data_IF_872009359051
#
_entry.id   IF_872009359051
#
_cell.length_a   1.000
_cell.length_b   1.000
_cell.length_c   1.000
_cell.angle_alpha   90.00
_cell.angle_beta   90.00
_cell.angle_gamma   90.00
#
_symmetry.space_group_name_H-M   'P 1'
#
loop_
_entity.id
_entity.type
_entity.pdbx_description
1 polymer ?
#
# COMPACT_ATOMS: atom_id res chain seq x y z
N UNK A 1 14.39 25.60 18.47
CA UNK A 1 13.08 26.36 17.89
C UNK A 1 11.94 25.99 18.83
N UNK A 2 11.28 27.67 19.33
CA UNK A 2 10.22 26.97 20.39
C UNK A 2 8.85 27.32 19.38
N UNK A 3 7.82 26.12 19.70
CA UNK A 3 6.97 26.87 18.62
C UNK A 3 5.28 27.05 19.76
N UNK A 4 5.08 28.05 20.14
CA UNK A 4 3.96 27.80 20.76
C UNK A 4 2.30 27.62 19.89
N UNK A 5 2.19 26.43 20.18
CA UNK A 5 0.61 26.17 20.14
C UNK A 5 -0.09 26.48 21.16
N UNK A 6 -0.18 26.21 21.93
CA UNK A 6 -0.94 26.60 23.19
C UNK A 6 -0.47 27.69 24.25
N UNK A 7 -0.51 29.31 24.07
CA UNK A 7 0.35 30.31 25.00
C UNK A 7 -0.30 29.89 26.60
N UNK A 8 -1.41 29.16 26.76
CA UNK A 8 -1.82 28.51 28.08
C UNK A 8 -1.51 27.18 28.27
N UNK A 9 -0.89 26.52 27.63
CA UNK A 9 -0.59 25.03 27.14
C UNK A 9 0.37 24.74 28.61
N UNK A 10 -0.28 23.59 29.01
CA UNK A 10 -0.13 22.95 30.31
C UNK A 10 1.13 21.88 29.67
N UNK A 11 1.30 21.42 28.70
CA UNK A 11 2.36 20.64 28.34
C UNK A 11 3.52 21.44 27.32
N UNK A 12 5.05 20.51 26.78
CA UNK A 12 5.79 20.34 25.85
C UNK A 12 5.63 19.04 25.46
N UNK A 13 5.30 19.04 23.94
CA UNK A 13 5.94 17.91 22.90
C UNK A 13 7.31 18.46 22.81
N UNK A 14 8.32 17.65 23.12
CA UNK A 14 9.80 17.94 22.42
C UNK A 14 10.11 16.77 21.52
N UNK A 15 10.20 17.50 19.92
CA UNK A 15 10.50 16.35 19.03
C UNK A 15 12.24 16.47 19.21
N UNK A 16 12.69 15.23 19.23
CA UNK A 16 13.63 14.68 19.01
C UNK A 16 14.14 14.03 17.69
N UNK A 17 15.47 14.34 16.75
CA UNK A 17 15.50 13.95 15.86
C UNK A 17 15.03 14.52 14.79
N UNK A 18 14.43 15.50 14.46
CA UNK A 18 13.41 16.26 13.45
C UNK A 18 13.55 16.03 12.07
N UNK A 19 12.44 15.32 11.30
CA UNK A 19 12.60 15.12 9.78
C UNK A 19 13.32 14.48 9.28
N UNK A 20 13.80 13.01 9.78
CA UNK A 20 14.33 11.82 9.27
C UNK A 20 13.56 11.51 8.52
N UNK A 21 11.94 11.07 8.33
CA UNK A 21 11.26 10.38 7.75
C UNK A 21 11.51 11.26 6.23
N UNK A 22 12.18 10.43 5.41
CA UNK A 22 12.38 10.07 3.94
C UNK A 22 11.84 9.56 3.26
N UNK A 23 10.84 9.58 2.50
CA UNK A 23 10.13 8.88 0.69
C UNK A 23 11.13 8.31 -0.21
N UNK A 24 12.57 7.88 -0.16
CA UNK A 24 13.56 7.57 -1.00
C UNK A 24 12.86 6.49 -1.89
N UNK A 25 12.97 6.36 -3.10
CA UNK A 25 12.62 5.35 -3.93
C UNK A 25 13.75 4.71 -4.90
N UNK A 26 13.90 2.94 -5.05
CA UNK A 26 14.96 2.51 -5.33
C UNK A 26 15.65 3.16 -7.05
N UNK A 27 16.67 3.49 -7.35
CA UNK A 27 17.22 3.99 -8.75
C UNK A 27 17.41 2.90 -9.76
N UNK A 28 16.52 2.92 -10.56
CA UNK A 28 16.40 1.84 -11.82
C UNK A 28 14.71 1.68 -11.51
N UNK A 29 13.82 1.67 -10.83
CA UNK A 29 12.43 1.03 -11.10
C UNK A 29 12.29 2.18 -11.16
N UNK A 30 11.37 2.22 -12.90
CA UNK A 30 11.22 2.98 -13.81
C UNK A 30 10.00 3.72 -12.96
N UNK A 31 9.86 5.01 -11.98
CA UNK A 31 8.58 5.75 -11.41
C UNK A 31 8.38 6.88 -12.62
N UNK A 32 7.38 6.61 -13.41
CA UNK A 32 6.87 7.66 -14.69
C UNK A 32 7.04 8.83 -14.25
N UNK A 33 7.56 9.40 -13.37
CA UNK A 33 7.51 11.14 -13.06
C UNK A 33 8.30 12.08 -13.01
N UNK A 34 8.48 12.58 -14.39
CA UNK A 34 9.35 13.61 -14.98
C UNK A 34 8.63 14.58 -15.30
N UNK A 35 8.47 15.25 -13.91
CA UNK A 35 7.96 16.82 -13.77
C UNK A 35 8.15 17.89 -13.71
N UNK A 36 7.47 18.53 -14.83
CA UNK A 36 8.28 19.56 -15.60
C UNK A 36 8.08 20.90 -15.50
N UNK A 37 10.05 21.77 -15.48
CA UNK A 37 10.43 22.26 -14.90
C UNK A 37 10.78 22.99 -16.06
N UNK A 38 10.93 24.05 -16.55
CA UNK A 38 11.53 24.97 -17.53
C UNK A 38 10.90 25.57 -18.63
N UNK A 39 9.93 26.80 -17.97
CA UNK A 39 9.17 27.82 -19.26
C UNK A 39 11.01 28.44 -19.77
N UNK A 40 10.68 28.51 -20.85
CA UNK A 40 11.84 29.30 -21.65
C UNK A 40 11.20 30.23 -22.66
N UNK A 41 11.27 31.53 -22.41
CA UNK A 41 10.92 32.60 -22.99
C UNK A 41 11.81 32.91 -24.36
N UNK A 42 11.30 32.94 -25.57
CA UNK A 42 11.39 33.25 -26.49
C UNK A 42 10.70 34.58 -27.72
N UNK A 43 11.13 35.84 -27.62
CA UNK A 43 10.54 36.81 -28.10
C UNK A 43 10.39 36.22 -29.98
N UNK A 44 9.38 36.80 -30.61
CA UNK A 44 9.53 37.13 -31.68
C UNK A 44 7.97 37.98 -32.63
N UNK A 45 7.84 38.72 -32.75
CA UNK A 45 7.48 39.63 -33.88
C UNK A 45 5.81 39.46 -34.33
N UNK A 46 4.58 40.02 -33.78
CA UNK A 46 3.32 40.36 -34.05
C UNK A 46 3.48 39.76 -35.97
N UNK A 47 2.36 39.54 -36.29
CA UNK A 47 1.60 39.34 -37.61
C UNK A 47 -0.25 39.70 -37.42
N UNK A 48 -0.66 40.45 -37.91
CA UNK A 48 -2.09 41.36 -38.05
C UNK A 48 -2.94 41.12 -38.95
N UNK A 49 -3.42 39.98 -38.54
CA UNK A 49 -5.72 39.85 -39.40
C UNK A 49 -6.14 38.61 -38.16
N UNK A 50 -7.00 38.80 -38.00
CA UNK A 50 -8.33 39.81 -37.53
C UNK A 50 -9.68 39.55 -38.37
N UNK A 51 -10.40 39.64 -37.04
CA UNK A 51 -12.58 39.86 -37.12
C UNK A 51 -12.38 37.89 -37.17
N UNK A 52 -13.49 37.50 -36.94
CA UNK A 52 -14.74 37.46 -35.74
C UNK A 52 -14.70 36.23 -35.00
N UNK A 53 -15.66 36.09 -33.73
CA UNK A 53 -16.19 36.73 -32.93
C UNK A 53 -17.54 36.11 -32.61
N UNK A 54 -17.52 35.44 -31.93
CA UNK A 54 -19.19 35.10 -31.20
C UNK A 54 -19.08 34.60 -30.19
N UNK A 55 -19.60 35.27 -28.57
CA UNK A 55 -19.87 34.21 -27.54
C UNK A 55 -21.13 33.01 -28.00
N UNK A 56 -21.17 31.94 -27.12
CA UNK A 56 -22.15 31.45 -26.83
C UNK A 56 -21.91 30.85 -25.19
N UNK A 57 -22.43 31.44 -24.28
CA UNK A 57 -22.85 31.21 -22.43
C UNK A 57 -23.35 29.90 -22.92
N UNK A 58 -23.52 29.07 -22.17
CA UNK A 58 -24.32 27.97 -21.38
C UNK A 58 -24.47 27.55 -20.36
N UNK A 59 -25.06 28.30 -19.31
CA UNK A 59 -25.09 27.97 -18.32
C UNK A 59 -26.53 26.41 -18.90
N UNK A 60 -26.19 25.77 -17.29
CA UNK A 60 -27.14 24.60 -17.14
C UNK A 60 -27.69 24.64 -15.43
N UNK A 61 -28.86 25.22 -15.17
CA UNK A 61 -29.49 25.67 -13.88
C UNK A 61 -29.29 24.04 -12.93
N UNK A 62 -29.86 24.33 -12.15
CA UNK A 62 -30.59 23.08 -11.06
C UNK A 62 -32.37 23.27 -10.64
N UNK A 63 -32.75 22.22 -10.93
CA UNK A 63 -33.87 21.46 -10.68
C UNK A 63 -33.79 20.60 -9.82
N UNK A 64 -33.72 20.10 -8.77
CA UNK A 64 -35.15 19.93 -8.31
C UNK A 64 -36.01 18.64 -8.05
N UNK A 65 -35.97 17.83 -7.16
CA UNK A 65 -37.39 16.99 -7.06
C UNK A 65 -38.36 17.41 -6.51
N UNK A 66 -39.47 16.53 -7.01
CA UNK A 66 -40.86 15.99 -6.28
C UNK A 66 -41.04 14.58 -5.91
N UNK A 67 -41.17 14.36 -5.17
CA UNK A 67 -42.26 13.09 -4.71
C UNK A 67 -42.68 11.86 -4.65
N UNK A 68 -42.34 11.48 -3.43
CA UNK A 68 -43.20 10.30 -2.57
C UNK A 68 -44.28 9.25 -3.35
N UNK A 69 -44.07 8.67 -2.87
CA UNK A 69 -45.41 7.09 -2.69
C UNK A 69 -44.28 6.30 -2.29
N UNK A 70 -45.90 5.44 -1.15
CA UNK A 70 -45.61 4.77 0.02
C UNK A 70 -46.76 3.72 -0.04
N UNK A 71 -46.05 2.91 0.54
CA UNK A 71 -46.78 1.45 1.31
C UNK A 71 -46.09 1.00 2.01
N UNK A 72 -46.63 0.68 3.16
CA UNK A 72 -46.02 -0.05 4.44
C UNK A 72 -47.16 -0.91 4.89
N UNK A 73 -46.63 -1.95 6.24
CA UNK A 73 -45.53 -2.64 6.31
C UNK A 73 -45.74 -4.10 6.64
N UNK A 74 -44.46 -5.16 6.78
CA UNK A 74 -44.55 -6.28 7.59
C UNK A 74 -45.41 -7.52 7.69
N UNK A 75 -45.03 -8.89 8.25
CA UNK A 75 -45.00 -8.77 9.50
C UNK A 75 -43.59 -9.44 9.86
N UNK A 76 -43.69 -9.01 11.27
CA UNK A 76 -42.32 -10.06 12.23
C UNK A 76 -42.14 -10.99 12.25
N UNK A 77 -41.29 -11.87 12.65
CA UNK A 77 -40.91 -12.70 13.36
C UNK A 77 -40.37 -13.30 14.19
N UNK A 78 -40.20 -12.92 15.69
CA UNK A 78 -39.13 -13.24 16.58
C UNK A 78 -39.39 -14.54 17.80
N UNK A 79 -38.44 -15.36 18.12
CA UNK A 79 -38.85 -16.48 19.36
C UNK A 79 -37.78 -16.28 19.60
N UNK A 80 -37.10 -16.47 21.00
CA UNK A 80 -36.36 -17.16 21.58
C UNK A 80 -36.79 -18.40 22.68
N UNK A 81 -36.00 -18.78 23.56
CA UNK A 81 -34.89 -19.34 23.41
C UNK A 81 -35.05 -20.69 23.98
N UNK A 82 -34.55 -21.76 24.05
CA UNK A 82 -34.33 -22.82 24.59
C UNK A 82 -33.15 -23.51 25.52
N UNK A 83 -33.14 -23.72 26.55
CA UNK A 83 -31.91 -24.30 27.46
C UNK A 83 -31.75 -25.51 28.07
N UNK A 84 -30.48 -26.15 28.33
CA UNK A 84 -29.86 -26.80 29.02
C UNK A 84 -31.20 -27.17 30.10
N UNK A 85 -31.32 -28.47 31.20
CA UNK A 85 -30.08 -29.30 31.26
C UNK A 85 -29.76 -30.86 31.48
N UNK A 86 -29.01 -31.04 32.34
CA UNK A 86 -29.32 -32.49 33.15
C UNK A 86 -28.71 -33.76 32.41
N UNK A 87 -27.27 -34.47 32.38
CA UNK A 87 -27.16 -35.44 33.47
C UNK A 87 -25.96 -36.24 33.86
N UNK A 88 -25.45 -36.54 35.05
CA UNK A 88 -23.77 -36.50 35.47
C UNK A 88 -23.44 -38.20 35.10
N UNK A 89 -21.93 -38.46 35.62
CA UNK A 89 -21.20 -39.81 35.02
C UNK A 89 -20.88 -40.88 36.64
N UNK A 90 -21.02 -41.80 36.10
CA UNK A 90 -20.29 -42.84 36.81
C UNK A 90 -20.05 -44.01 36.29
N UNK A 91 -18.98 -44.71 35.99
CA UNK A 91 -18.20 -45.26 37.27
C UNK A 91 -17.71 -46.68 37.35
N UNK A 92 -16.36 -47.08 37.00
CA UNK A 92 -15.55 -47.96 37.50
C UNK A 92 -15.53 -49.08 36.53
N UNK A 93 -15.17 -50.21 36.94
CA UNK A 93 -14.06 -50.99 37.98
C UNK A 93 -12.65 -51.04 37.50
N UNK A 94 -11.38 -51.52 37.98
CA UNK A 94 -10.46 -52.32 37.88
C UNK A 94 -10.53 -53.32 38.36
N UNK A 95 -9.54 -54.10 37.59
CA UNK A 95 -8.06 -55.05 38.58
C UNK A 95 -6.76 -54.97 38.30
N UNK A 96 -5.48 -55.12 38.89
CA UNK A 96 -5.39 -55.81 40.24
C UNK A 96 -4.01 -56.05 39.78
N UNK A 97 -2.94 -55.22 40.62
CA UNK A 97 -2.05 -56.14 41.46
C UNK A 97 -0.97 -56.57 40.68
N UNK A 98 0.71 -56.41 41.15
CA UNK A 98 1.25 -56.32 42.16
C UNK A 98 2.70 -56.77 41.35
N UNK A 99 3.89 -56.13 42.20
CA UNK A 99 4.66 -55.42 43.83
C UNK A 99 6.13 -55.70 43.35
N UNK A 100 7.34 -54.80 44.13
CA UNK A 100 7.18 -53.83 45.19
C UNK A 100 8.62 -53.60 45.59
N UNK A 101 9.05 -52.12 46.25
CA UNK A 101 10.30 -51.79 47.12
C UNK A 101 11.23 -51.45 46.25
N UNK A 102 12.44 -50.35 46.88
CA UNK A 102 12.40 -49.86 48.12
C UNK A 102 12.97 -48.71 47.98
N UNK A 103 13.38 -47.87 49.35
CA UNK A 103 14.53 -46.57 49.87
C UNK A 103 14.11 -45.29 48.76
N UNK A 104 15.05 -44.11 50.03
CA UNK A 104 14.39 -42.88 49.87
C UNK A 104 15.58 -42.09 50.18
N UNK A 105 15.03 -40.54 50.01
CA UNK A 105 15.36 -39.17 50.33
C UNK A 105 16.61 -38.48 49.56
N UNK A 106 15.53 -37.27 49.40
CA UNK A 106 16.47 -35.84 49.06
C UNK A 106 17.59 -35.67 50.42
N UNK A 107 18.25 -34.57 49.86
CA UNK A 107 18.11 -33.31 49.41
C UNK A 107 18.47 -32.55 48.16
N UNK A 108 18.74 -31.84 47.57
CA UNK A 108 19.97 -30.60 46.77
C UNK A 108 20.56 -30.66 46.87
N UNK A 109 21.09 -29.93 46.00
CA UNK A 109 22.40 -29.75 44.83
C UNK A 109 22.39 -28.43 43.83
N UNK A 110 23.51 -27.56 44.13
CA UNK A 110 23.89 -26.39 42.73
C UNK A 110 24.41 -27.18 41.20
N UNK A 111 23.81 -26.65 39.99
CA UNK A 111 24.35 -27.18 38.91
C UNK A 111 26.12 -26.54 38.86
N UNK A 112 26.76 -27.19 38.62
CA UNK A 112 28.60 -27.22 37.79
C UNK A 112 29.33 -28.34 37.60
N UNK A 113 29.89 -28.70 36.30
CA UNK A 113 30.81 -27.88 35.34
C UNK A 113 31.32 -28.75 34.71
N UNK A 114 31.68 -28.39 33.05
CA UNK A 114 32.47 -28.98 32.76
C UNK A 114 33.37 -27.94 31.46
N UNK A 115 34.43 -27.43 31.60
CA UNK A 115 35.05 -26.53 30.97
C UNK A 115 36.39 -27.17 29.71
N UNK A 116 37.38 -26.28 29.74
CA UNK A 116 38.62 -26.53 28.53
C UNK A 116 38.29 -26.90 27.42
N UNK A 117 38.94 -25.85 26.68
CA UNK A 117 40.43 -25.11 26.85
C UNK A 117 40.15 -24.30 25.15
N UNK A 118 41.65 -22.76 24.94
CA UNK A 118 41.33 -21.75 24.41
C UNK A 118 43.09 -22.57 24.25
N UNK A 119 43.51 -21.80 22.76
CA UNK A 119 44.26 -20.49 22.95
C UNK A 119 44.00 -19.23 22.06
N UNK A 120 44.85 -18.38 22.07
CA UNK A 120 44.93 -17.10 21.62
C UNK A 120 45.81 -16.24 20.52
N UNK A 121 45.41 -15.49 19.88
CA UNK A 121 46.20 -14.47 19.24
C UNK A 121 45.78 -13.92 18.11
N UNK A 122 45.81 -12.66 17.57
CA UNK A 122 46.60 -11.34 18.47
C UNK A 122 46.29 -9.86 18.16
N UNK A 123 46.58 -9.37 18.73
CA UNK A 123 47.10 -7.37 18.25
C UNK A 123 45.98 -6.89 17.35
N UNK A 124 44.87 -6.22 18.59
CA UNK A 124 44.61 -4.82 17.48
C UNK A 124 45.63 -4.17 17.46
N UNK A 125 45.49 -3.17 16.31
CA UNK A 125 45.70 -2.00 16.16
C UNK A 125 45.52 -0.93 16.14
N UNK A 126 45.80 0.36 16.94
CA UNK A 126 45.32 1.53 17.67
C UNK A 126 44.83 2.37 15.82
N UNK A 127 43.61 2.67 15.83
CA UNK A 127 43.15 3.64 15.10
C UNK A 127 42.84 5.15 15.64
N UNK A 128 43.00 5.68 16.93
CA UNK A 128 42.80 7.45 16.78
C UNK A 128 41.67 7.98 16.51
N UNK A 129 40.86 8.15 17.69
CA UNK A 129 39.28 8.32 17.80
C UNK A 129 39.13 9.89 17.17
N UNK A 130 38.26 9.60 16.30
CA UNK A 130 37.86 11.28 15.85
C UNK A 130 37.45 11.70 16.91
N UNK A 131 37.39 12.90 17.51
CA UNK A 131 36.61 14.17 18.34
C UNK A 131 35.47 14.25 17.67
N UNK A 132 34.56 13.74 18.16
CA UNK A 132 33.00 14.09 17.90
C UNK A 132 32.80 14.93 19.01
N UNK A 133 32.51 16.46 18.32
CA UNK A 133 31.57 17.24 18.04
C UNK A 133 30.64 17.10 18.69
N UNK A 134 29.96 17.15 19.58
CA UNK A 134 28.32 16.99 20.12
C UNK A 134 27.89 17.73 19.61
N UNK A 135 27.22 17.92 18.22
CA UNK A 135 26.10 18.88 17.89
C UNK A 135 25.00 18.36 18.82
N UNK A 136 24.52 18.64 19.80
CA UNK A 136 23.36 18.73 20.24
C UNK A 136 22.45 18.22 19.67
N UNK A 137 21.64 17.34 19.67
CA UNK A 137 20.17 16.59 18.89
C UNK A 137 19.17 17.87 18.64
N UNK A 138 18.74 18.27 17.73
CA UNK A 138 17.97 20.28 17.45
C UNK A 138 16.70 19.26 18.01
N UNK A 139 16.24 19.87 18.95
CA UNK A 139 15.27 19.61 19.61
C UNK A 139 13.99 20.31 18.99
N UNK A 140 12.92 19.82 18.71
CA UNK A 140 12.04 21.57 18.51
C UNK A 140 10.96 20.91 19.42
N UNK A 141 10.59 21.80 20.41
CA UNK A 141 9.43 22.28 21.29
C UNK A 141 8.37 22.92 20.87
N UNK A 142 7.32 21.73 21.29
CA UNK A 142 5.68 22.40 20.78
C UNK A 142 5.25 22.97 22.23
N UNK A 143 4.59 24.05 22.50
CA UNK A 143 4.35 24.18 24.02
C UNK A 143 2.58 23.88 23.44
N UNK A 144 1.90 22.68 24.63
CA UNK A 144 0.27 22.29 23.91
C UNK A 144 -0.30 21.94 25.20
N UNK A 145 -1.83 21.37 24.88
CA UNK A 145 -2.97 21.52 26.17
C UNK A 145 -2.66 20.10 26.36
N UNK A 146 -3.02 19.49 26.96
CA UNK A 146 -2.71 17.69 27.47
C UNK A 146 -4.34 17.70 27.28
N UNK A 147 -5.17 18.28 27.55
CA UNK A 147 -6.82 18.45 27.31
C UNK A 147 -7.29 18.12 26.40
N UNK A 148 -6.57 19.12 25.56
CA UNK A 148 -6.65 18.52 23.79
C UNK A 148 -5.97 17.62 22.72
N UNK A 149 -4.54 16.98 23.72
CA UNK A 149 -3.91 16.09 22.77
C UNK A 149 -4.77 14.70 23.46
N UNK A 150 -5.33 14.30 25.31
CA UNK A 150 -5.78 13.49 25.49
C UNK A 150 -7.11 13.21 24.60
N UNK A 151 -7.62 14.69 24.31
CA UNK A 151 -9.52 13.96 24.16
C UNK A 151 -9.06 13.74 22.11
N UNK A 152 -8.21 14.13 21.31
CA UNK A 152 -8.07 14.07 20.07
C UNK A 152 -7.27 12.60 19.51
N UNK A 153 -6.85 11.58 20.92
CA UNK A 153 -5.89 10.79 20.43
C UNK A 153 -5.77 10.13 21.95
N UNK A 154 -5.95 8.67 21.58
CA UNK A 154 -5.64 7.92 22.43
C UNK A 154 -4.20 7.54 23.04
N UNK A 155 -3.71 7.66 22.01
CA UNK A 155 -2.17 7.19 21.89
C UNK A 155 -1.42 8.47 23.01
N UNK A 156 -1.55 9.92 22.78
CA UNK A 156 -1.47 11.10 23.18
C UNK A 156 -2.20 10.76 25.15
N UNK A 157 -3.36 10.33 25.24
CA UNK A 157 -4.20 10.10 26.37
C UNK A 157 -3.16 8.85 27.18
N UNK A 158 -2.51 8.13 26.66
CA UNK A 158 -2.08 7.24 27.16
C UNK A 158 -0.55 7.44 27.41
N UNK A 159 0.21 8.31 27.02
CA UNK A 159 1.15 9.06 27.15
C UNK A 159 0.84 9.61 28.46
N UNK A 160 0.33 10.93 28.03
CA UNK A 160 -0.11 12.27 29.80
C UNK A 160 -0.69 10.99 30.95
N UNK A 161 -1.27 9.93 30.72
CA UNK A 161 -2.18 9.28 32.08
C UNK A 161 -1.21 8.33 32.43
N UNK A 162 -0.39 7.59 31.41
CA UNK A 162 -0.02 6.37 32.16
C UNK A 162 1.32 6.54 33.06
N UNK A 163 1.41 4.61 33.44
CA UNK A 163 2.58 5.05 34.87
C UNK A 163 4.45 5.39 34.12
N UNK A 164 4.59 5.42 32.87
CA UNK A 164 5.57 6.03 32.09
C UNK A 164 6.27 7.14 32.82
N UNK A 165 7.40 7.28 33.49
CA UNK A 165 7.38 8.56 34.53
C UNK A 165 7.99 9.42 33.38
N UNK A 166 8.06 9.55 32.11
CA UNK A 166 8.31 10.63 31.26
C UNK A 166 7.74 12.05 31.76
N UNK A 167 8.28 12.67 32.67
CA UNK A 167 7.57 14.01 32.70
C UNK A 167 7.19 14.43 34.48
N UNK A 168 7.32 13.60 35.59
CA UNK A 168 6.82 13.21 36.65
C UNK A 168 7.88 14.04 37.45
N UNK A 169 8.32 15.34 36.99
CA UNK A 169 9.41 16.03 38.02
C UNK A 169 7.85 16.95 38.91
N UNK A 170 8.22 16.28 40.13
CA UNK A 170 7.25 16.52 41.14
C UNK A 170 6.97 18.81 41.34
N UNK A 171 6.18 19.05 41.29
CA UNK A 171 5.82 20.38 41.11
C UNK A 171 5.79 21.69 39.72
N UNK A 172 6.68 20.82 39.00
CA UNK A 172 7.10 22.18 37.51
C UNK A 172 6.11 21.63 36.69
N UNK A 173 5.31 22.56 36.13
CA UNK A 173 4.02 22.88 34.86
C UNK A 173 5.37 23.76 34.01
N UNK A 174 4.93 23.73 32.41
CA UNK A 174 4.24 22.57 31.82
C UNK A 174 5.21 21.07 31.78
N UNK A 175 4.52 19.88 31.86
CA UNK A 175 4.85 18.91 31.61
C UNK A 175 5.40 18.02 30.30
N UNK A 176 6.75 17.75 30.36
CA UNK A 176 7.55 17.46 29.31
C UNK A 176 7.21 15.98 28.69
N UNK A 177 6.63 16.28 27.15
CA UNK A 177 6.24 14.80 26.72
C UNK A 177 7.64 14.63 25.69
N UNK A 178 8.04 13.54 25.28
CA UNK A 178 8.95 12.93 24.28
C UNK A 178 8.56 12.28 23.16
N UNK A 179 8.95 12.93 22.19
CA UNK A 179 8.69 12.49 20.76
C UNK A 179 9.55 12.33 19.63
N UNK A 180 10.08 11.50 18.76
CA UNK A 180 11.26 11.52 17.62
C UNK A 180 11.05 11.20 16.39
N UNK A 181 11.74 11.48 15.15
CA UNK A 181 11.99 11.12 13.62
C UNK A 181 10.97 11.67 13.16
N UNK A 182 9.82 12.37 13.48
CA UNK A 182 8.52 12.58 13.08
C UNK A 182 8.85 14.41 12.21
N UNK A 183 8.30 14.10 11.18
CA UNK A 183 8.75 15.60 9.95
C UNK A 183 7.84 16.92 10.84
N UNK A 184 9.13 18.28 11.59
CA UNK A 184 8.40 18.64 12.15
C UNK A 184 7.26 19.76 11.53
N UNK A 185 7.13 19.82 10.25
CA UNK A 185 6.13 20.40 9.33
C UNK A 185 4.82 19.38 9.61
N UNK A 186 4.85 18.51 9.18
CA UNK A 186 3.71 17.31 9.39
C UNK A 186 3.11 17.18 11.04
N UNK A 187 4.28 17.63 12.10
CA UNK A 187 3.75 17.74 13.10
C UNK A 187 3.04 18.66 13.72
N UNK A 188 3.59 19.96 13.25
CA UNK A 188 2.90 20.87 14.03
C UNK A 188 1.90 21.09 12.45
N UNK A 189 1.65 20.89 11.85
CA UNK A 189 0.32 20.61 10.99
C UNK A 189 -0.89 20.03 11.90
N UNK A 190 -0.81 18.43 12.31
CA UNK A 190 -1.39 18.22 13.49
C UNK A 190 -1.76 18.56 14.31
N UNK A 191 -0.72 19.20 15.33
CA UNK A 191 -1.16 20.28 16.83
C UNK A 191 -2.07 21.21 16.54
N UNK A 192 -1.84 22.03 15.38
CA UNK A 192 -2.44 22.58 14.99
C UNK A 192 -4.40 22.21 14.56
N UNK A 193 -4.31 20.83 14.25
CA UNK A 193 -5.82 20.75 13.95
C UNK A 193 -6.32 20.26 15.11
N UNK A 194 -5.82 19.59 16.32
CA UNK A 194 -5.96 19.10 17.52
C UNK A 194 -6.22 20.07 18.35
N UNK A 195 -5.87 21.37 18.17
CA UNK A 195 -5.50 22.52 19.27
C UNK A 195 -6.93 23.45 18.71
N UNK A 196 -8.17 22.78 17.51
CA UNK A 196 -8.62 24.12 16.54
C UNK A 196 -8.48 25.10 16.02
N UNK A 197 -7.02 25.37 15.78
CA UNK A 197 -6.32 26.78 15.25
C UNK A 197 -6.12 26.34 13.72
N UNK A 198 -7.65 26.53 13.20
CA UNK A 198 -7.54 25.75 11.46
C UNK A 198 -6.98 27.02 10.85
N UNK A 199 -6.83 28.10 11.12
CA UNK A 199 -6.35 29.26 10.15
C UNK A 199 -4.96 29.42 10.63
N UNK A 200 -4.02 28.43 11.13
CA UNK A 200 -3.13 28.31 10.94
C UNK A 200 -2.37 26.89 10.27
N UNK A 201 -4.07 26.16 9.75
CA UNK A 201 -3.58 25.16 8.49
C UNK A 201 -3.42 25.06 7.23
N UNK A 202 -2.69 24.84 6.87
CA UNK A 202 -2.33 24.76 5.18
C UNK A 202 -3.81 24.31 4.44
N UNK A 203 -4.69 25.58 3.76
CA UNK A 203 -5.74 25.21 2.50
C UNK A 203 -5.34 24.01 1.44
N UNK A 204 -3.78 23.69 1.24
CA UNK A 204 -3.07 22.48 0.37
C UNK A 204 -2.09 22.38 0.98
N UNK A 205 -1.34 21.14 1.05
CA UNK A 205 -0.25 20.12 1.65
C UNK A 205 0.19 19.56 0.11
N UNK A 206 1.81 18.88 0.18
CA UNK A 206 2.10 18.33 -0.82
C UNK A 206 1.85 16.84 -0.18
N UNK A 207 1.97 15.91 -1.71
CA UNK A 207 1.12 14.74 -1.35
C UNK A 207 2.58 14.03 -0.49
N UNK A 208 3.82 14.04 -0.38
CA UNK A 208 4.75 13.45 0.64
C UNK A 208 4.21 14.26 2.13
N UNK A 209 3.88 15.67 2.46
CA UNK A 209 3.38 16.08 3.30
C UNK A 209 1.89 15.08 3.64
N UNK A 210 1.34 15.04 3.46
CA UNK A 210 -0.02 14.07 3.20
C UNK A 210 0.24 12.77 3.78
N UNK A 211 1.56 12.12 3.01
CA UNK A 211 1.80 10.58 3.49
C UNK A 211 2.37 10.79 4.66
N UNK A 212 3.23 12.02 5.42
CA UNK A 212 3.88 12.44 6.94
C UNK A 212 2.88 12.83 7.62
N UNK A 213 1.76 13.16 7.15
CA UNK A 213 0.64 13.53 7.97
C UNK A 213 -0.57 12.14 8.64
N UNK A 214 -0.25 11.52 7.38
CA UNK A 214 -1.04 9.87 7.64
C UNK A 214 -0.23 9.21 8.27
N UNK A 215 1.32 8.94 8.42
CA UNK A 215 1.95 8.47 9.48
C UNK A 215 1.82 8.29 10.53
N UNK A 216 1.38 10.15 11.05
CA UNK A 216 0.97 10.50 12.31
C UNK A 216 -0.08 10.06 12.83
N UNK A 217 -0.97 10.43 11.83
CA UNK A 217 -2.70 10.47 12.57
C UNK A 217 -2.99 8.59 12.58
N UNK A 218 -2.07 7.75 11.75
CA UNK A 218 -1.98 6.55 12.13
C UNK A 218 -1.82 5.77 13.51
N UNK A 219 -0.50 6.56 13.33
CA UNK A 219 0.39 6.01 14.83
C UNK A 219 -0.31 6.58 16.26
N UNK A 220 -0.62 8.08 15.86
CA UNK A 220 -1.93 8.40 17.26
C UNK A 220 -2.81 8.28 17.29
N UNK A 221 -3.77 7.38 16.39
CA UNK A 221 -4.73 7.07 16.21
C UNK A 221 -5.96 7.95 16.74
N UNK A 222 -5.59 9.11 15.43
CA UNK A 222 -6.37 10.34 15.69
C UNK A 222 -7.28 11.19 14.20
N UNK A 223 -7.49 10.00 13.49
CA UNK A 223 -8.38 10.19 12.72
C UNK A 223 -9.97 11.28 12.36
N UNK A 224 -10.64 11.43 13.39
CA UNK A 224 -11.96 11.88 13.46
C UNK A 224 -11.30 13.58 13.12
N UNK A 225 -10.20 13.77 14.15
CA UNK A 225 -9.65 15.16 14.19
C UNK A 225 -9.12 15.70 12.76
N UNK A 226 -8.76 15.10 11.54
CA UNK A 226 -8.28 15.32 10.75
C UNK A 226 -9.34 15.33 9.06
N UNK A 227 -10.21 14.37 9.14
CA UNK A 227 -11.31 14.20 8.20
C UNK A 227 -11.25 15.10 7.13
N UNK A 228 -11.97 15.78 7.96
CA UNK A 228 -12.31 17.30 6.64
C UNK A 228 -11.17 17.80 6.12
N UNK A 229 -10.11 17.92 6.95
CA UNK A 229 -8.55 18.81 5.99
C UNK A 229 -8.43 18.13 5.03
N UNK A 230 -8.14 16.58 5.34
CA UNK A 230 -7.96 15.48 4.65
C UNK A 230 -8.58 14.91 3.08
N UNK A 231 -9.65 15.13 2.95
CA UNK A 231 -11.05 15.17 2.28
C UNK A 231 -10.11 16.56 1.34
N UNK A 232 -10.09 17.77 1.98
CA UNK A 232 -10.08 19.14 1.31
C UNK A 232 -8.10 19.07 0.45
N UNK A 233 -7.39 18.29 1.07
CA UNK A 233 -6.27 18.46 0.88
C UNK A 233 -6.41 17.11 -0.49
N UNK A 234 -6.82 15.93 -0.45
CA UNK A 234 -7.31 15.17 -1.31
C UNK A 234 -7.56 15.52 -2.38
N UNK A 235 -8.97 16.21 -2.76
CA UNK A 235 -9.43 17.32 -3.47
C UNK A 235 -8.70 18.10 -3.99
N UNK A 236 -7.92 18.61 -3.53
CA UNK A 236 -6.61 19.49 -4.38
C UNK A 236 -5.58 18.86 -4.98
N UNK A 237 -4.96 17.89 -4.56
CA UNK A 237 -4.62 17.12 -5.14
C UNK A 237 -4.84 16.13 -6.25
N UNK A 238 -6.25 15.85 -6.37
CA UNK A 238 -7.27 14.65 -7.10
C UNK A 238 -6.67 15.12 -8.68
N UNK A 239 -6.28 15.71 -9.63
CA UNK A 239 -5.65 16.61 -10.69
C UNK A 239 -4.12 15.71 -10.81
N UNK A 240 -3.49 15.67 -9.84
CA UNK A 240 -2.16 15.18 -9.65
C UNK A 240 -2.10 13.57 -9.34
N UNK A 241 -3.19 12.84 -9.62
CA UNK A 241 -3.33 11.29 -9.24
C UNK A 241 -2.45 10.52 -10.02
N UNK A 242 -1.49 9.80 -9.92
CA UNK A 242 -0.94 8.70 -10.53
C UNK A 242 -1.83 8.14 -11.94
N UNK A 243 -1.19 7.84 -13.25
CA UNK A 243 -1.17 6.82 -13.76
C UNK A 243 -0.29 6.12 -14.50
N UNK A 244 0.62 5.67 -13.33
CA UNK A 244 1.60 4.69 -13.65
C UNK A 244 2.14 4.30 -11.95
N UNK A 245 2.04 3.34 -11.74
CA UNK A 245 2.94 2.76 -10.34
C UNK A 245 4.53 3.77 -10.05
N UNK A 246 4.21 4.24 -8.90
CA UNK A 246 5.96 4.44 -8.48
C UNK A 246 5.57 5.09 -7.22
N UNK A 247 6.64 5.56 -6.93
CA UNK A 247 6.56 6.75 -5.52
C UNK A 247 5.13 7.40 -5.20
N UNK A 248 4.83 8.40 -5.83
CA UNK A 248 3.82 8.66 -5.57
C UNK A 248 2.71 7.80 -5.47
N UNK A 249 2.35 6.67 -6.50
CA UNK A 249 1.38 5.92 -6.16
C UNK A 249 1.06 4.94 -4.96
N UNK A 250 2.46 4.83 -4.59
CA UNK A 250 2.50 4.13 -3.24
C UNK A 250 2.42 5.05 -1.84
N UNK A 251 2.40 6.38 -2.27
CA UNK A 251 1.90 7.53 -1.06
C UNK A 251 0.71 7.73 -1.02
N UNK A 252 -0.68 7.75 -2.37
CA UNK A 252 -1.57 7.75 -2.19
C UNK A 252 -2.28 6.42 -1.80
N UNK A 253 -1.39 5.26 -2.06
CA UNK A 253 -2.42 3.77 -1.56
C UNK A 253 -2.30 3.92 0.41
N UNK A 254 -0.85 4.72 0.65
CA UNK A 254 -1.02 4.40 1.99
C UNK A 254 -1.79 5.56 3.11
N UNK A 255 -2.16 6.40 2.46
CA UNK A 255 -2.71 7.61 2.23
C UNK A 255 -4.31 7.19 2.37
N UNK A 256 -4.57 6.54 1.05
CA UNK A 256 -5.89 5.71 1.18
C UNK A 256 -6.33 5.18 2.02
N UNK A 257 -5.53 4.23 2.25
CA UNK A 257 -5.25 2.97 3.61
C UNK A 257 -5.60 3.39 4.24
N UNK A 258 -5.01 4.62 5.30
CA UNK A 258 -4.99 5.07 6.58
C UNK A 258 -6.44 6.06 6.84
N UNK A 259 -6.88 6.54 5.38
CA UNK A 259 -8.00 7.32 5.47
C UNK A 259 -9.43 6.47 5.16
N UNK A 260 -9.01 5.44 4.39
CA UNK A 260 -10.32 4.43 4.44
C UNK A 260 -10.44 4.81 2.79
N UNK A 261 -9.91 5.71 2.07
CA UNK A 261 -10.96 6.11 0.61
C UNK A 261 -11.03 5.12 -0.28
N UNK A 262 -11.90 3.98 -0.48
CA UNK A 262 -11.93 2.56 -0.80
C UNK A 262 -11.53 3.12 -2.75
N UNK A 263 -12.16 4.31 -3.07
CA UNK A 263 -11.87 4.67 -4.72
C UNK A 263 -10.51 4.78 -4.99
N UNK A 264 -9.88 5.46 -4.09
CA UNK A 264 -8.33 5.73 -4.48
C UNK A 264 -7.32 4.76 -4.15
N UNK A 265 -8.19 3.68 -2.97
CA UNK A 265 -7.19 2.75 -2.52
C UNK A 265 -7.48 1.63 -3.65
N UNK A 266 -8.70 1.54 -4.06
CA UNK A 266 -9.18 0.65 -5.06
C UNK A 266 -7.58 0.92 -6.60
N UNK A 267 -7.73 2.18 -6.80
CA UNK A 267 -7.30 2.53 -7.93
C UNK A 267 -5.70 2.09 -7.96
N UNK A 268 -5.13 2.84 -6.42
CA UNK A 268 -3.74 2.40 -6.21
C UNK A 268 -3.25 1.20 -6.52
N UNK A 269 -3.84 0.15 -5.88
CA UNK A 269 -3.77 -1.49 -5.44
C UNK A 269 -4.17 -1.88 -7.36
N UNK A 270 -5.25 -1.20 -7.80
CA UNK A 270 -4.81 -1.90 -8.95
C UNK A 270 -3.71 -1.41 -10.12
N UNK A 271 -3.20 -0.41 -9.82
CA UNK A 271 -1.63 0.44 -10.44
C UNK A 271 -0.64 -0.62 -10.01
N UNK A 272 -0.51 -0.86 -8.80
CA UNK A 272 0.41 -1.83 -8.05
C UNK A 272 0.33 -3.17 -9.22
N UNK A 273 -0.67 -4.08 -9.24
CA UNK A 273 -1.36 -5.57 -9.54
C UNK A 273 -0.93 -5.22 -10.85
N UNK A 274 -1.21 -4.28 -11.56
CA UNK A 274 -0.89 -3.98 -13.06
C UNK A 274 0.86 -3.59 -13.68
N UNK A 275 1.06 -3.03 -12.98
CA UNK A 275 2.15 -2.14 -13.55
C UNK A 275 3.95 -2.53 -12.85
N UNK A 276 3.72 -3.15 -10.85
CA UNK A 276 4.89 -3.47 -10.07
C UNK A 276 5.29 -4.65 -11.24
N UNK A 277 7.25 -4.80 -10.92
CA UNK A 277 7.90 -5.78 -11.22
C UNK A 277 7.83 -6.88 -10.35
N UNK A 278 7.00 -7.15 -9.09
CA UNK A 278 7.48 -7.96 -7.46
C UNK A 278 6.70 -7.09 -6.56
N UNK A 279 6.88 -7.04 -5.45
CA UNK A 279 5.95 -6.72 -4.01
C UNK A 279 6.13 -5.30 -4.02
N UNK A 280 5.38 -4.43 -3.76
CA UNK A 280 5.33 -3.49 -3.76
C UNK A 280 6.49 -2.73 -3.09
N UNK A 281 7.32 -1.68 -3.19
CA UNK A 281 8.63 -0.62 -2.87
C UNK A 281 7.29 0.39 -1.70
N UNK A 282 7.74 0.35 -0.38
CA UNK A 282 6.60 0.94 0.29
C UNK A 282 7.79 2.06 0.64
N UNK A 283 9.05 2.43 0.68
CA UNK A 283 9.77 3.40 1.33
C UNK A 283 9.65 3.73 2.65
N UNK A 284 9.67 2.28 3.32
CA UNK A 284 9.31 2.34 4.99
C UNK A 284 7.87 3.23 5.40
N UNK A 285 6.95 3.16 4.31
CA UNK A 285 5.94 3.77 4.63
C UNK A 285 5.17 1.95 5.48
N UNK A 286 4.07 2.52 6.88
CA UNK A 286 4.01 1.66 7.73
C UNK A 286 2.65 0.42 6.76
N UNK A 287 2.69 -0.09 5.45
CA UNK A 287 1.51 -0.42 4.64
C UNK A 287 1.89 -1.93 5.00
N UNK A 288 0.01 -2.77 5.81
CA UNK A 288 0.27 -4.02 6.28
C UNK A 288 1.02 -4.88 5.44
N UNK A 289 1.99 -5.77 5.64
CA UNK A 289 2.12 -7.41 5.34
C UNK A 289 1.52 -8.18 4.39
N UNK A 290 0.04 -7.96 5.17
CA UNK A 290 -1.14 -8.94 4.33
C UNK A 290 -1.41 -8.30 3.35
N UNK A 291 -1.64 -7.45 2.84
CA UNK A 291 -2.18 -6.28 1.65
C UNK A 291 -1.28 -6.30 0.68
N UNK A 292 0.30 -6.20 1.12
CA UNK A 292 1.56 -6.49 0.63
C UNK A 292 1.68 -7.80 -0.32
N UNK A 293 1.10 -8.82 0.57
CA UNK A 293 1.31 -10.28 -0.32
C UNK A 293 0.19 -10.36 -1.12
N UNK A 294 -1.23 -9.43 -1.03
CA UNK A 294 -2.71 -9.72 -1.35
C UNK A 294 -2.35 -9.28 -2.78
N UNK A 295 -1.71 -7.57 -3.22
CA UNK A 295 -0.83 -7.16 -3.92
C UNK A 295 -0.40 -8.68 -5.21
N UNK A 296 0.94 -8.89 -4.57
CA UNK A 296 1.74 -9.18 -5.05
C UNK A 296 0.94 -10.38 -5.43
N UNK A 297 0.13 -11.42 -5.07
CA UNK A 297 -0.71 -12.54 -4.97
C UNK A 297 -1.56 -12.49 -6.39
N UNK A 298 -2.73 -11.23 -6.24
CA UNK A 298 -2.67 -10.93 -7.47
C UNK A 298 -1.94 -10.93 -8.59
N UNK A 299 -1.09 -10.42 -8.46
CA UNK A 299 -0.08 -9.58 -9.99
C UNK A 299 0.20 -11.76 -10.05
N UNK A 300 0.87 -12.34 -9.44
CA UNK A 300 1.35 -13.41 -9.80
C UNK A 300 0.55 -14.28 -10.32
N UNK A 301 -0.59 -14.34 -9.70
CA UNK A 301 -1.70 -15.44 -10.01
C UNK A 301 -2.32 -14.46 -11.87
N UNK A 302 -2.34 -13.65 -12.22
CA UNK A 302 -2.28 -13.00 -13.20
C UNK A 302 -1.38 -13.19 -14.45
N UNK A 303 -0.60 -13.00 -13.88
CA UNK A 303 0.64 -13.37 -14.96
C UNK A 303 1.28 -14.97 -15.38
N UNK A 304 0.32 -15.59 -14.33
CA UNK A 304 0.33 -17.04 -15.07
C UNK A 304 -1.20 -17.35 -15.79
N UNK A 305 -2.10 -16.24 -15.56
CA UNK A 305 -3.11 -16.90 -16.60
C UNK A 305 -2.74 -16.61 -17.49
N UNK A 306 -1.96 -15.52 -17.71
CA UNK A 306 -1.70 -15.00 -19.15
C UNK A 306 -0.56 -15.97 -19.71
N UNK A 307 0.36 -16.70 -19.16
CA UNK A 307 1.33 -17.78 -19.37
C UNK A 307 0.79 -19.06 -19.78
N UNK A 308 -0.56 -19.08 -18.91
CA UNK A 308 -1.56 -20.49 -19.23
C UNK A 308 -2.29 -19.63 -20.21
N UNK A 309 -2.96 -19.09 -20.70
CA UNK A 309 -3.60 -18.20 -22.30
C UNK A 309 -2.39 -18.93 -23.08
N UNK A 310 -1.67 -18.36 -23.16
CA UNK A 310 -0.39 -18.69 -24.51
C UNK A 310 -0.06 -20.03 -24.58
N UNK A 311 -0.25 -20.88 -23.80
CA UNK A 311 0.10 -22.13 -23.36
C UNK A 311 -0.61 -23.16 -24.00
N UNK A 312 -2.19 -22.51 -23.40
CA UNK A 312 -3.39 -23.31 -24.48
C UNK A 312 -3.50 -23.05 -25.69
N UNK A 313 -3.37 -21.70 -26.04
CA UNK A 313 -3.30 -21.17 -27.48
C UNK A 313 -2.21 -22.75 -28.33
N UNK A 314 -0.64 -22.17 -27.93
CA UNK A 314 0.16 -22.76 -28.70
C UNK A 314 -0.50 -24.88 -28.33
N UNK A 315 -1.00 -25.33 -27.71
CA UNK A 315 -1.85 -26.72 -27.48
C UNK A 315 -3.20 -26.66 -28.45
N UNK A 316 -3.53 -25.98 -28.51
CA UNK A 316 -4.59 -25.34 -29.34
C UNK A 316 -4.27 -25.62 -31.00
N UNK A 317 -2.93 -25.19 -31.37
CA UNK A 317 -2.14 -25.72 -32.36
C UNK A 317 -1.62 -26.47 -33.18
N UNK A 318 -1.27 -27.31 -31.89
CA UNK A 318 -0.51 -28.36 -32.26
C UNK A 318 -1.45 -29.71 -32.02
N UNK A 319 -2.92 -29.30 -32.21
CA UNK A 319 -3.91 -30.24 -31.14
C UNK A 319 -4.89 -30.65 -32.83
N UNK A 320 -5.02 -31.94 -33.09
CA UNK A 320 -5.98 -32.49 -34.18
C UNK A 320 -7.73 -32.42 -33.52
N UNK A 321 -9.04 -32.05 -34.12
CA UNK A 321 -8.39 -31.00 -35.51
C UNK A 321 -8.56 -30.20 -35.37
N UNK A 322 -7.43 -29.87 -36.71
CA UNK A 322 -6.85 -28.21 -36.81
C UNK A 322 -8.54 -27.68 -37.09
N UNK A 323 -8.12 -26.21 -36.05
CA UNK A 323 -9.32 -25.41 -36.61
C UNK A 323 -9.45 -24.33 -37.91
N UNK A 324 -8.60 -24.82 -38.80
CA UNK A 324 -8.39 -24.04 -39.93
C UNK A 324 -7.90 -25.02 -40.89
N UNK A 325 -6.69 -24.67 -41.09
CA UNK A 325 -5.60 -25.42 -41.90
C UNK A 325 -4.49 -26.42 -41.16
N UNK A 326 -3.82 -26.99 -41.50
CA UNK A 326 -2.20 -27.37 -41.06
C UNK A 326 -1.49 -26.55 -41.41
N UNK A 327 -1.23 -26.02 -42.19
CA UNK A 327 -0.51 -24.88 -43.12
C UNK A 327 -0.95 -23.78 -41.76
N UNK A 328 -2.42 -23.05 -41.47
CA UNK A 328 -2.44 -22.20 -40.72
C UNK A 328 -2.41 -22.29 -39.40
N UNK A 329 -2.13 -23.62 -38.45
CA UNK A 329 -2.09 -24.21 -37.44
C UNK A 329 -0.25 -23.93 -37.60
N UNK A 330 0.13 -24.65 -38.33
CA UNK A 330 1.62 -24.60 -38.20
C UNK A 330 2.48 -23.23 -38.35
N UNK A 331 1.74 -22.71 -38.89
CA UNK A 331 2.36 -21.08 -39.23
C UNK A 331 2.22 -20.05 -38.19
N UNK A 332 1.13 -20.04 -37.60
CA UNK A 332 0.40 -19.31 -36.19
C UNK A 332 1.47 -20.19 -35.27
N UNK A 333 1.62 -21.47 -35.05
CA UNK A 333 2.73 -22.17 -34.07
C UNK A 333 4.17 -21.66 -34.10
N UNK A 334 4.55 -21.74 -35.38
CA UNK A 334 5.75 -20.71 -35.54
C UNK A 334 5.84 -19.58 -35.43
N UNK A 335 5.27 -18.57 -35.61
CA UNK A 335 5.09 -17.41 -35.28
C UNK A 335 5.11 -17.44 -33.50
N UNK A 336 3.64 -17.74 -32.86
CA UNK A 336 3.79 -17.53 -31.77
C UNK A 336 5.32 -18.18 -30.69
N UNK A 337 6.35 -19.08 -30.93
CA UNK A 337 7.23 -19.62 -30.72
C UNK A 337 8.27 -18.72 -30.68
N UNK A 338 8.47 -18.33 -32.12
CA UNK A 338 9.44 -17.14 -32.46
C UNK A 338 8.97 -15.99 -31.64
N UNK A 339 8.22 -15.58 -31.28
CA UNK A 339 7.76 -14.07 -30.69
C UNK A 339 8.19 -14.32 -29.38
N UNK A 340 8.07 -15.75 -28.77
CA UNK A 340 8.09 -16.18 -26.98
C UNK A 340 9.25 -15.99 -26.87
N UNK A 341 10.22 -16.44 -27.81
CA UNK A 341 11.64 -17.09 -27.83
C UNK A 341 12.12 -15.53 -27.55
N UNK A 342 12.05 -15.22 -29.29
CA UNK A 342 12.14 -12.96 -29.12
C UNK A 342 12.29 -12.50 -28.12
N UNK A 343 11.25 -12.38 -27.80
CA UNK A 343 10.84 -11.54 -26.52
C UNK A 343 11.11 -11.82 -24.95
N UNK A 344 12.14 -13.01 -24.87
CA UNK A 344 12.48 -13.94 -23.85
C UNK A 344 11.14 -14.51 -22.61
N UNK A 345 10.27 -14.78 -23.21
CA UNK A 345 9.14 -14.94 -22.33
C UNK A 345 8.83 -16.13 -21.76
N UNK A 346 10.08 -17.69 -22.02
CA UNK A 346 10.03 -18.79 -21.90
C UNK A 346 10.86 -18.70 -20.03
N UNK A 347 11.62 -17.73 -20.08
CA UNK A 347 13.08 -17.31 -19.49
C UNK A 347 12.12 -16.64 -17.80
N UNK A 348 11.13 -15.68 -18.28
CA UNK A 348 9.87 -15.11 -17.17
C UNK A 348 9.09 -16.25 -17.07
N UNK A 349 8.34 -16.82 -17.82
CA UNK A 349 7.77 -17.73 -17.16
C UNK A 349 7.94 -19.03 -16.27
N UNK A 350 9.34 -19.12 -16.86
CA UNK A 350 9.69 -20.31 -15.84
C UNK A 350 10.60 -19.81 -14.22
N UNK A 351 10.62 -18.53 -13.95
CA UNK A 351 11.15 -18.05 -13.07
C UNK A 351 10.14 -16.99 -12.15
N UNK A 352 8.85 -17.92 -11.50
CA UNK A 352 8.36 -17.69 -10.35
C UNK A 352 8.79 -16.63 -9.26
N UNK A 353 8.48 -15.86 -8.54
CA UNK A 353 7.30 -15.16 -8.63
C UNK A 353 7.46 -14.13 -9.56
N UNK A 354 7.81 -14.35 -10.72
CA UNK A 354 8.08 -13.24 -11.61
C UNK A 354 8.42 -12.26 -11.49
N UNK A 355 9.30 -12.37 -10.85
CA UNK A 355 10.28 -10.77 -10.88
C UNK A 355 10.79 -10.21 -12.19
N UNK A 356 10.91 -8.70 -12.30
CA UNK A 356 11.24 -7.81 -13.32
C UNK A 356 10.14 -8.30 -14.69
N UNK A 357 8.82 -8.76 -14.42
CA UNK A 357 7.49 -9.20 -15.26
C UNK A 357 5.96 -8.65 -14.88
N UNK A 358 5.73 -7.55 -15.62
CA UNK A 358 4.61 -6.66 -15.13
C UNK A 358 3.43 -7.17 -15.85
N UNK A 359 2.05 -7.20 -15.50
CA UNK A 359 1.04 -7.42 -16.53
C UNK A 359 1.04 -6.42 -17.87
N UNK A 360 1.29 -4.78 -17.34
CA UNK A 360 1.47 -4.01 -18.54
C UNK A 360 2.70 -4.59 -19.32
N UNK A 361 3.27 -5.00 -18.80
CA UNK A 361 4.55 -5.18 -19.87
C UNK A 361 4.29 -6.63 -21.03
N UNK A 362 3.50 -7.18 -19.95
CA UNK A 362 2.93 -8.86 -20.87
C UNK A 362 1.77 -8.18 -21.81
N UNK A 363 0.95 -7.28 -21.58
CA UNK A 363 0.12 -6.86 -22.83
C UNK A 363 0.85 -6.45 -23.81
N UNK A 364 1.51 -5.07 -23.60
CA UNK A 364 2.41 -4.68 -24.65
C UNK A 364 3.17 -5.49 -25.63
N UNK A 365 3.66 -6.34 -24.84
CA UNK A 365 4.64 -7.46 -25.49
C UNK A 365 3.75 -8.23 -26.37
N UNK A 366 2.69 -8.79 -25.76
CA UNK A 366 2.09 -10.10 -26.64
C UNK A 366 1.15 -8.81 -27.74
N UNK A 367 0.89 -7.67 -27.09
CA UNK A 367 -0.17 -6.96 -28.21
C UNK A 367 0.71 -6.63 -29.93
N UNK A 368 2.10 -6.73 -29.76
CA UNK A 368 3.22 -6.74 -30.88
C UNK A 368 3.64 -8.04 -31.45
N UNK A 369 3.02 -9.11 -31.29
CA UNK A 369 2.98 -10.60 -31.43
C UNK A 369 3.19 -10.69 -33.33
N UNK A 370 3.96 -10.33 -34.02
CA UNK A 370 4.09 -10.72 -35.13
C UNK A 370 3.31 -12.04 -35.58
N UNK A 371 2.25 -11.82 -36.74
CA UNK A 371 1.65 -12.46 -37.00
C UNK A 371 2.29 -13.05 -38.92
N UNK A 372 1.95 -14.45 -39.37
CA UNK A 372 2.62 -14.23 -40.72
C UNK A 372 1.45 -13.99 -41.95
N UNK A 373 1.95 -12.83 -42.74
CA UNK A 373 0.88 -12.86 -44.07
C UNK A 373 1.36 -13.94 -45.13
N UNK A 374 0.22 -14.45 -45.90
CA UNK A 374 0.74 -15.59 -46.62
C UNK A 374 -0.65 -15.95 -47.31
N UNK A 375 -1.06 -16.35 -48.86
CA UNK A 375 -1.93 -17.09 -49.14
C UNK A 375 -1.68 -18.27 -50.29
N UNK A 376 -2.88 -19.41 -49.54
CA UNK A 376 -2.82 -20.77 -50.84
C UNK A 376 -2.56 -20.34 -52.30
N UNK A 377 -2.05 -21.26 -52.61
CA UNK A 377 -1.07 -21.03 -54.53
C UNK A 377 -3.16 -21.04 -54.98
N UNK A 378 -3.78 -21.98 -54.54
CA UNK A 378 -5.56 -22.28 -55.30
C UNK A 378 -6.08 -20.79 -54.90
N UNK A 379 -5.66 -19.57 -53.93
CA UNK A 379 -6.65 -18.75 -53.65
C UNK A 379 -6.07 -17.57 -53.49
N UNK A 380 -6.26 -16.49 -54.45
CA UNK A 380 -6.07 -14.93 -54.81
C UNK A 380 -6.60 -14.47 -53.39
N UNK A 381 -7.21 -14.82 -52.58
CA UNK A 381 -7.12 -14.32 -51.04
C UNK A 381 -6.00 -14.41 -50.57
N UNK A 382 -5.75 -13.34 -49.88
CA UNK A 382 -4.72 -13.44 -48.44
C UNK A 382 -5.49 -14.13 -47.43
N UNK A 383 -4.76 -15.24 -46.83
CA UNK A 383 -5.38 -15.83 -45.72
C UNK A 383 -5.51 -15.01 -44.45
N UNK A 384 -6.62 -15.00 -43.62
CA UNK A 384 -7.33 -14.25 -42.57
C UNK A 384 -6.85 -14.03 -41.44
N UNK A 385 -6.83 -15.46 -41.26
CA UNK A 385 -6.35 -15.61 -39.80
C UNK A 385 -5.29 -15.09 -38.61
N UNK A 386 -4.89 -14.66 -37.80
CA UNK A 386 -4.05 -13.99 -37.21
C UNK A 386 -3.75 -14.54 -35.85
N UNK A 387 -2.96 -14.33 -35.05
CA UNK A 387 -2.67 -14.49 -33.88
C UNK A 387 -3.69 -13.65 -32.46
N UNK A 388 -3.69 -12.39 -32.90
CA UNK A 388 -4.46 -11.77 -32.24
C UNK A 388 -5.87 -12.42 -32.37
N UNK A 389 -6.62 -12.79 -33.38
CA UNK A 389 -8.23 -13.08 -33.48
C UNK A 389 -8.76 -13.88 -31.87
N UNK A 390 -7.05 -14.67 -31.14
CA UNK A 390 -7.45 -15.65 -30.01
C UNK A 390 -6.72 -14.97 -28.84
N UNK A 391 -5.10 -14.00 -28.99
CA UNK A 391 -5.20 -13.38 -28.13
C UNK A 391 -5.75 -12.43 -27.54
N UNK A 392 -6.38 -11.31 -28.44
CA UNK A 392 -6.77 -9.81 -28.17
C UNK A 392 -8.25 -10.58 -27.20
N UNK A 393 -8.70 -11.48 -27.41
CA UNK A 393 -10.12 -11.66 -26.54
C UNK A 393 -9.53 -11.86 -25.27
N UNK A 394 -8.95 -13.07 -25.20
CA UNK A 394 -8.40 -13.82 -23.87
C UNK A 394 -6.98 -12.86 -22.72
N UNK A 395 -7.01 -12.41 -23.87
CA UNK A 395 -6.19 -10.87 -22.95
C UNK A 395 -7.06 -10.22 -22.43
N UNK A 396 -8.10 -9.64 -23.05
CA UNK A 396 -9.09 -8.61 -22.62
C UNK A 396 -9.71 -9.37 -21.49
N UNK A 397 -10.41 -10.55 -21.62
CA UNK A 397 -10.99 -11.14 -20.48
C UNK A 397 -10.05 -11.52 -19.21
N UNK A 398 -9.10 -11.41 -19.25
CA UNK A 398 -8.31 -11.48 -18.03
C UNK A 398 -7.90 -10.15 -17.41
N UNK A 399 -7.92 -8.76 -18.25
CA UNK A 399 -7.47 -7.84 -17.56
C UNK A 399 -8.55 -6.95 -17.54
N UNK A 400 -9.97 -7.18 -17.82
CA UNK A 400 -11.37 -6.94 -16.79
C UNK A 400 -11.57 -7.89 -16.06
N UNK A 401 -11.33 -8.59 -15.34
CA UNK A 401 -11.00 -9.47 -14.25
C UNK A 401 -9.75 -8.79 -13.40
N UNK A 402 -9.10 -8.15 -13.64
CA UNK A 402 -7.77 -7.28 -13.02
C UNK A 402 -8.44 -5.97 -12.51
N UNK A 403 -9.51 -5.83 -11.11
CA UNK A 403 -9.86 -4.73 -10.46
C UNK A 403 -8.48 -4.67 -9.01
N UNK A 404 -8.64 -3.17 -8.28
CA UNK A 404 -7.63 -3.52 -7.59
C UNK A 404 -8.84 -4.00 -6.40
N UNK A 405 -7.96 -3.71 -5.06
CA UNK A 405 -8.45 -4.36 -3.83
C UNK A 405 -9.15 -3.36 -2.85
N UNK A 406 -10.73 -4.01 -2.76
CA UNK A 406 -11.60 -3.35 -1.83
C UNK A 406 -11.72 -3.10 -0.61
N UNK A 407 -11.75 -1.86 -0.02
CA UNK A 407 -11.58 -2.11 1.47
C UNK A 407 -12.88 -2.65 1.94
N UNK A 408 -12.98 -2.93 2.80
CA UNK A 408 -14.45 -3.74 3.60
C UNK A 408 -15.14 -5.17 3.10
N UNK A 409 -14.41 -5.37 1.70
CA UNK A 409 -14.68 -6.51 1.02
C UNK A 409 -13.74 -7.84 0.84
N UNK A 410 -12.15 -7.20 0.54
CA UNK A 410 -11.13 -7.96 -0.12
C UNK A 410 -10.54 -7.74 1.37
N UNK A 411 -10.51 -6.51 1.98
CA UNK A 411 -9.56 -6.26 2.80
C UNK A 411 -10.05 -5.55 3.65
N UNK A 412 -9.62 -5.97 5.17
CA UNK A 412 -10.57 -5.11 6.22
C UNK A 412 -9.58 -4.69 7.59
N UNK A 413 -9.89 -3.23 7.98
CA UNK A 413 -8.68 -2.98 8.62
C UNK A 413 -8.53 -4.04 10.61
N UNK A 414 -9.48 -5.09 10.23
CA UNK A 414 -9.36 -6.13 11.33
C UNK A 414 -7.85 -7.05 11.42
N UNK A 415 -8.04 -6.91 9.92
CA UNK A 415 -6.31 -8.20 9.45
C UNK A 415 -5.18 -7.53 9.79
N UNK A 416 -5.17 -6.35 10.68
CA UNK A 416 -4.05 -5.99 11.14
C UNK A 416 -3.19 -6.77 12.42
N UNK A 417 -3.17 -8.27 12.43
CA UNK A 417 -2.79 -8.70 13.47
C UNK A 417 -1.82 -9.72 12.88
#
# INVERSE_FOLDING_TARGET
MDTEIDPRGDAVLILRIPNSQVFSWPDGQKGGGKGKKGKKEKNHKKGKKGKKGKNVLREFEAAAEPGLDRPAPEPELVAQPVADPDFEPAGGPEPDLETAAENMHEPEGSPAELAEARPTSECCKETRSPSFSHEEPREVKFRVSSSHLSLASPVFRIMLEGPLKEGVLDGQSPRELFTSEWDTEALRVLLNIIHGRHRAVPKSVSLETLGKIAILVDYYQCHEVTEVFVDLWLKALEKDFPTSYGRESTIWLFVSFVFSHSAIFEKTTELAIKESQGPVETMCLPIPGGLLTMVESRRIVAIAQIFGMLDRLRNSLCADPVKCSFECSSMQLGSLVKEMHVQGLDSFKSARPFYGCSIKWLEQTISNFRTPHWSNVDSFYRHKCTLDDTIKPAMREILETLQGIKLGIDWSCGDQK
#
